data_IF_783545410260
#
_entry.id   IF_783545410260
#
_cell.length_a   1.000
_cell.length_b   1.000
_cell.length_c   1.000
_cell.angle_alpha   90.00
_cell.angle_beta   90.00
_cell.angle_gamma   90.00
#
_symmetry.space_group_name_H-M   'P 1'
#
loop_
_entity.id
_entity.type
_entity.pdbx_description
1 polymer ?
#
# COMPACT_ATOMS: atom_id res chain seq x y z
N UNK A 1 -4.38 -5.69 4.33
CA UNK A 1 -5.18 -5.09 3.46
C UNK A 1 -4.43 -3.66 3.00
N UNK A 2 -3.75 -2.77 4.02
CA UNK A 2 -3.31 -1.75 3.90
C UNK A 2 -1.88 -1.57 2.98
N UNK A 3 -1.50 -2.95 3.45
CA UNK A 3 -0.12 -3.20 2.82
C UNK A 3 -0.32 -4.01 1.25
N UNK A 4 -0.85 -4.07 0.67
CA UNK A 4 -1.49 -4.80 -0.37
C UNK A 4 -1.89 -3.73 -1.51
N UNK A 5 -2.58 -2.61 -0.59
CA UNK A 5 -3.13 -1.29 -1.51
C UNK A 5 -1.93 -0.52 -1.77
N UNK A 6 -1.03 -0.44 -0.68
CA UNK A 6 0.24 0.29 -1.24
C UNK A 6 1.22 -0.15 -2.81
N UNK A 7 0.98 -1.77 -2.39
CA UNK A 7 1.72 -2.39 -3.77
C UNK A 7 1.38 -1.81 -5.00
N UNK A 8 -0.37 -1.78 -5.28
CA UNK A 8 -0.24 -0.75 -6.63
C UNK A 8 0.03 0.32 -7.13
N UNK A 9 0.34 1.05 -6.01
CA UNK A 9 0.66 2.66 -6.06
C UNK A 9 1.90 2.77 -6.73
N UNK A 10 2.80 1.98 -6.14
CA UNK A 10 4.32 1.48 -6.04
C UNK A 10 4.83 0.59 -7.33
N UNK A 11 3.56 -0.12 -8.43
CA UNK A 11 4.28 -1.13 -8.94
C UNK A 11 3.99 -0.36 -10.44
N UNK A 12 3.00 1.18 -10.45
CA UNK A 12 2.90 1.90 -11.69
C UNK A 12 4.14 2.75 -12.15
N UNK A 13 5.15 3.20 -11.07
CA UNK A 13 6.14 3.72 -11.52
C UNK A 13 7.64 3.27 -12.17
N UNK A 14 7.42 2.00 -12.39
CA UNK A 14 8.30 1.43 -12.72
C UNK A 14 8.06 0.86 -14.46
N UNK A 15 7.00 1.11 -15.10
CA UNK A 15 6.15 1.25 -16.35
C UNK A 15 6.52 2.43 -17.14
N UNK A 16 7.16 3.24 -16.72
CA UNK A 16 7.36 4.84 -17.44
C UNK A 16 8.82 4.89 -18.46
N UNK A 17 9.46 4.15 -19.11
CA UNK A 17 10.22 4.45 -19.75
C UNK A 17 10.05 3.96 -21.18
N UNK A 18 9.70 5.08 -22.34
CA UNK A 18 9.52 4.34 -23.56
C UNK A 18 11.13 4.53 -24.01
N UNK A 19 11.33 3.02 -24.68
CA UNK A 19 12.69 3.40 -25.79
C UNK A 19 12.03 4.11 -26.68
N UNK A 20 13.25 5.85 -27.10
CA UNK A 20 13.15 5.94 -28.58
C UNK A 20 14.18 5.48 -29.33
N UNK A 21 13.35 5.13 -30.25
CA UNK A 21 13.74 4.68 -31.74
C UNK A 21 14.67 5.75 -32.33
N UNK A 22 15.97 5.77 -32.25
CA UNK A 22 16.74 6.65 -33.27
C UNK A 22 16.93 6.31 -34.44
N UNK A 23 15.74 6.97 -35.29
CA UNK A 23 16.06 6.64 -36.89
C UNK A 23 17.23 7.03 -37.61
N UNK A 24 18.23 6.91 -38.09
CA UNK A 24 18.65 7.43 -38.85
C UNK A 24 19.19 7.35 -40.42
N UNK A 25 19.17 8.17 -40.81
CA UNK A 25 18.43 8.16 -42.31
C UNK A 25 20.22 9.24 -43.51
N UNK A 26 20.60 8.86 -43.88
CA UNK A 26 21.47 9.62 -45.03
C UNK A 26 22.73 9.29 -44.53
N UNK A 27 23.74 8.80 -45.67
CA UNK A 27 24.13 8.81 -46.65
C UNK A 27 24.77 10.09 -46.81
N UNK A 28 25.76 10.43 -47.20
CA UNK A 28 26.52 10.03 -48.32
C UNK A 28 28.44 10.11 -48.11
N UNK A 29 29.47 9.42 -49.26
CA UNK A 29 30.08 9.85 -49.97
C UNK A 29 31.77 10.44 -48.86
N UNK A 30 32.84 10.03 -49.18
CA UNK A 30 33.66 8.82 -49.90
C UNK A 30 35.15 8.96 -49.98
N UNK A 31 36.08 7.59 -50.08
CA UNK A 31 37.05 7.47 -50.63
C UNK A 31 38.12 8.72 -50.01
N UNK A 32 39.40 7.69 -49.62
CA UNK A 32 40.59 7.85 -50.04
C UNK A 32 41.77 7.48 -48.73
N UNK A 33 42.63 5.68 -48.99
CA UNK A 33 43.35 5.81 -49.70
C UNK A 33 44.84 5.79 -48.79
N UNK A 34 45.41 4.97 -48.30
CA UNK A 34 46.94 4.02 -48.41
C UNK A 34 47.84 4.93 -47.02
N UNK A 35 48.59 4.12 -46.46
CA UNK A 35 49.65 3.44 -45.94
C UNK A 35 51.00 3.96 -46.57
N UNK A 36 51.73 3.49 -45.17
CA UNK A 36 53.02 3.29 -45.49
C UNK A 36 53.19 2.77 -43.63
N UNK A 37 54.05 1.81 -43.11
CA UNK A 37 55.27 1.24 -43.02
C UNK A 37 56.68 2.53 -42.85
N UNK A 38 57.63 2.26 -42.06
CA UNK A 38 58.03 1.15 -41.22
C UNK A 38 59.13 1.93 -40.41
N UNK A 39 59.83 1.29 -39.31
CA UNK A 39 61.36 1.77 -38.82
C UNK A 39 61.06 2.36 -37.37
N UNK A 40 61.76 1.76 -36.39
CA UNK A 40 62.74 1.99 -35.59
C UNK A 40 64.38 1.72 -35.81
N UNK A 41 65.42 2.13 -35.45
CA UNK A 41 65.91 2.22 -34.05
C UNK A 41 66.35 3.35 -33.18
N UNK A 42 67.00 3.38 -32.62
CA UNK A 42 68.34 2.93 -31.63
C UNK A 42 68.94 4.97 -30.79
N UNK A 43 69.34 4.26 -29.75
CA UNK A 43 70.37 5.02 -28.67
C UNK A 43 70.55 6.12 -28.20
N UNK A 44 70.33 6.60 -27.18
CA UNK A 44 70.90 6.01 -25.55
C UNK A 44 71.49 7.61 -25.06
N UNK A 45 71.34 7.16 -23.58
CA UNK A 45 72.10 7.86 -22.66
C UNK A 45 71.75 9.39 -22.24
N UNK A 46 71.10 9.70 -21.38
CA UNK A 46 72.36 11.15 -20.19
C UNK A 46 71.23 11.59 -19.49
N UNK A 47 71.11 11.77 -18.28
CA UNK A 47 70.74 12.59 -17.09
C UNK A 47 71.75 13.10 -17.08
N UNK A 48 71.94 14.18 -15.62
CA UNK A 48 70.89 15.16 -14.99
C UNK A 48 70.99 16.60 -14.67
N UNK A 49 70.25 17.64 -14.02
CA UNK A 49 69.70 16.75 -12.73
C UNK A 49 68.56 17.73 -12.40
N UNK A 50 67.33 17.62 -11.43
CA UNK A 50 66.67 18.24 -10.50
C UNK A 50 66.60 19.71 -10.29
N UNK A 51 65.23 20.42 -9.78
CA UNK A 51 64.14 19.46 -9.32
C UNK A 51 62.91 20.30 -9.86
N UNK A 52 61.82 20.15 -9.08
CA UNK A 52 60.17 20.56 -8.79
C UNK A 52 59.06 19.89 -9.63
N UNK A 53 58.59 19.09 -9.55
CA UNK A 53 57.02 19.74 -9.39
C UNK A 53 56.36 17.93 -8.26
N UNK A 54 56.07 18.25 -7.07
CA UNK A 54 54.92 17.26 -6.63
C UNK A 54 53.76 16.61 -7.42
N UNK A 55 53.81 15.77 -8.24
CA UNK A 55 52.79 15.22 -9.22
C UNK A 55 52.23 14.61 -7.51
N UNK A 56 50.79 14.87 -7.53
CA UNK A 56 49.93 14.29 -6.71
C UNK A 56 49.59 12.99 -6.98
N UNK A 57 49.91 12.06 -6.56
CA UNK A 57 49.45 10.68 -6.47
C UNK A 57 47.60 11.22 -5.95
N UNK A 58 46.86 11.40 -6.74
CA UNK A 58 45.46 11.05 -6.54
C UNK A 58 45.46 9.38 -6.38
N UNK A 59 45.10 9.48 -5.04
CA UNK A 59 44.60 8.32 -4.31
C UNK A 59 43.24 8.02 -4.48
N UNK A 60 42.68 7.38 -6.19
CA UNK A 60 41.59 6.90 -5.52
C UNK A 60 41.15 6.15 -4.13
N UNK A 61 40.79 6.98 -3.44
CA UNK A 61 40.43 6.30 -2.43
C UNK A 61 39.08 5.03 -2.86
N UNK A 62 39.47 3.88 -2.28
CA UNK A 62 38.56 2.87 -2.79
C UNK A 62 37.73 2.78 -1.62
N UNK A 63 36.27 3.75 -2.22
CA UNK A 63 34.45 3.38 -1.56
C UNK A 63 35.06 2.57 -0.47
N UNK A 64 35.25 2.77 0.60
CA UNK A 64 35.12 1.71 1.74
C UNK A 64 33.68 1.07 1.71
N UNK A 65 33.43 -0.03 1.13
CA UNK A 65 32.24 -1.15 0.81
C UNK A 65 31.58 -1.03 1.98
N UNK A 66 30.79 -0.91 2.23
CA UNK A 66 29.67 -0.81 3.20
C UNK A 66 28.88 -2.08 3.12
N UNK A 67 28.30 -2.61 4.31
CA UNK A 67 27.75 -3.99 4.21
C UNK A 67 26.69 -4.24 3.48
N UNK A 68 26.01 -2.93 3.66
CA UNK A 68 24.34 -2.47 3.09
C UNK A 68 25.01 -2.84 1.17
N UNK A 69 25.78 -1.93 1.00
CA UNK A 69 25.76 -2.03 -0.35
C UNK A 69 26.55 -3.41 -0.96
N UNK A 70 27.42 -4.06 0.00
CA UNK A 70 27.73 -5.51 -0.33
C UNK A 70 26.53 -6.30 -0.48
N UNK A 71 25.69 -6.34 0.52
CA UNK A 71 24.59 -7.31 0.36
C UNK A 71 23.50 -6.42 -0.76
N UNK A 72 23.21 -5.51 -1.17
CA UNK A 72 22.61 -4.99 -2.33
C UNK A 72 22.94 -5.30 -3.90
N UNK A 73 24.22 -5.43 -4.05
CA UNK A 73 24.77 -5.62 -5.01
C UNK A 73 24.84 -6.98 -5.36
N UNK A 74 24.03 -7.95 -4.55
CA UNK A 74 23.43 -9.22 -5.25
C UNK A 74 22.02 -9.42 -5.92
N UNK A 75 22.49 -8.93 -7.29
CA UNK A 75 21.39 -8.49 -7.89
C UNK A 75 20.65 -9.26 -8.58
N UNK A 76 20.92 -11.28 -8.67
CA UNK A 76 20.54 -12.02 -8.63
C UNK A 76 19.86 -13.07 -7.50
N UNK A 77 18.65 -13.37 -7.81
CA UNK A 77 17.99 -14.23 -6.50
C UNK A 77 18.88 -15.48 -6.74
N UNK A 78 19.16 -16.14 -7.31
CA UNK A 78 20.51 -17.42 -6.98
C UNK A 78 21.74 -16.97 -6.15
N UNK A 79 22.25 -15.49 -6.08
CA UNK A 79 23.25 -15.20 -4.90
C UNK A 79 22.65 -15.36 -3.63
N UNK A 80 23.40 -15.86 -3.12
CA UNK A 80 22.65 -16.35 -1.42
C UNK A 80 23.36 -15.05 -0.41
N UNK A 81 22.34 -14.30 0.43
CA UNK A 81 23.01 -13.83 1.02
C UNK A 81 23.76 -13.75 2.11
N UNK A 82 23.30 -15.56 2.98
CA UNK A 82 23.82 -15.95 3.90
C UNK A 82 25.76 -15.73 3.24
N UNK A 83 25.87 -16.92 2.01
CA UNK A 83 27.21 -16.74 1.74
C UNK A 83 27.84 -15.59 1.76
N UNK A 84 27.20 -14.35 1.15
CA UNK A 84 27.88 -12.95 1.59
C UNK A 84 28.42 -12.58 2.98
N UNK A 85 27.37 -12.91 3.43
CA UNK A 85 27.68 -12.40 4.88
C UNK A 85 28.78 -13.42 5.67
N UNK A 86 28.75 -14.91 5.86
CA UNK A 86 29.71 -15.09 5.80
C UNK A 86 31.22 -15.16 5.41
N UNK A 87 31.10 -14.14 3.82
CA UNK A 87 32.57 -14.42 3.52
C UNK A 87 33.13 -13.19 4.14
N UNK A 88 32.11 -12.00 4.51
CA UNK A 88 32.33 -10.30 4.91
C UNK A 88 32.35 -10.71 6.81
N UNK A 89 32.17 -11.98 7.38
CA UNK A 89 32.46 -12.06 8.87
C UNK A 89 33.58 -12.70 8.83
N UNK A 90 33.96 -13.68 7.56
CA UNK A 90 35.43 -14.18 7.18
C UNK A 90 36.72 -13.42 7.07
N UNK A 91 36.46 -12.15 6.58
CA UNK A 91 37.32 -11.36 6.47
C UNK A 91 37.56 -10.05 7.29
N UNK A 92 36.66 -10.65 8.87
CA UNK A 92 37.03 -9.81 9.75
C UNK A 92 36.19 -8.80 10.28
N UNK A 93 35.37 -8.29 9.40
CA UNK A 93 34.06 -7.16 9.07
C UNK A 93 33.18 -7.46 9.90
N UNK A 94 32.86 -6.36 10.92
CA UNK A 94 32.07 -5.91 11.56
C UNK A 94 30.80 -6.64 10.86
N UNK A 95 29.48 -7.00 11.38
CA UNK A 95 28.07 -7.39 10.75
C UNK A 95 26.89 -6.91 12.24
N UNK A 96 27.18 -5.91 12.40
CA UNK A 96 26.35 -5.42 13.84
C UNK A 96 24.61 -6.40 13.81
N UNK A 97 24.08 -6.31 14.88
CA UNK A 97 22.82 -6.91 14.26
C UNK A 97 21.54 -5.44 14.26
N UNK A 98 21.76 -4.83 14.85
CA UNK A 98 20.95 -3.52 14.28
C UNK A 98 21.21 -2.92 12.87
N UNK A 99 22.45 -2.80 12.21
CA UNK A 99 22.33 -2.59 10.96
C UNK A 99 21.88 -3.89 9.42
N UNK A 100 22.29 -5.29 10.60
CA UNK A 100 21.51 -6.24 10.19
C UNK A 100 19.77 -5.72 9.33
N UNK A 101 19.32 -6.03 11.33
CA UNK A 101 17.74 -5.67 10.91
C UNK A 101 17.21 -4.11 9.95
N UNK A 102 18.27 -3.24 9.51
CA UNK A 102 18.12 -2.24 8.87
C UNK A 102 18.07 -2.27 6.81
N UNK A 103 18.81 -4.24 6.89
CA UNK A 103 19.28 -4.68 5.40
C UNK A 103 18.13 -5.31 5.48
N UNK A 104 17.29 -5.90 6.25
CA UNK A 104 16.35 -7.39 6.00
C UNK A 104 15.40 -6.42 5.60
N UNK A 105 15.09 -5.05 6.67
CA UNK A 105 13.87 -4.19 6.62
C UNK A 105 13.74 -3.66 5.08
N UNK A 106 15.23 -3.22 4.34
CA UNK A 106 15.16 -2.26 3.41
C UNK A 106 15.14 -3.68 1.87
N UNK A 107 15.47 -4.55 2.16
CA UNK A 107 15.55 -6.01 1.04
C UNK A 107 14.06 -6.04 1.12
N UNK A 108 13.31 -6.71 2.31
CA UNK A 108 11.94 -6.58 2.94
C UNK A 108 11.45 -5.39 1.86
N UNK A 109 11.29 -4.46 2.29
CA UNK A 109 10.89 -3.36 0.82
C UNK A 109 10.99 -3.22 -0.70
N UNK A 110 12.11 -3.76 -0.80
CA UNK A 110 12.42 -3.80 -2.30
C UNK A 110 12.58 -4.99 -2.72
N UNK A 111 11.52 -6.16 -1.79
CA UNK A 111 10.56 -7.14 -2.20
C UNK A 111 11.81 -8.41 -2.29
N UNK A 112 12.77 -8.09 -2.56
CA UNK A 112 13.44 -9.55 -1.64
C UNK A 112 13.87 -10.50 -0.53
N UNK A 113 12.68 -10.94 -0.85
CA UNK A 113 12.17 -11.61 0.42
C UNK A 113 13.54 -12.96 0.92
N UNK A 114 13.89 -13.11 0.11
CA UNK A 114 14.83 -14.48 0.10
C UNK A 114 16.06 -14.05 0.79
N UNK A 115 16.63 -12.99 0.33
CA UNK A 115 17.46 -12.89 0.99
C UNK A 115 17.44 -11.71 2.32
N UNK A 116 16.23 -11.16 2.62
CA UNK A 116 16.01 -10.65 3.94
C UNK A 116 15.87 -11.98 5.12
N UNK A 117 15.18 -12.87 4.08
CA UNK A 117 15.02 -13.85 5.49
C UNK A 117 16.39 -14.62 5.18
N UNK A 118 17.27 -14.76 4.52
CA UNK A 118 18.86 -15.27 4.73
C UNK A 118 19.39 -14.34 5.64
N UNK A 119 19.13 -12.94 5.37
CA UNK A 119 19.48 -11.74 6.65
C UNK A 119 19.32 -12.42 7.86
N UNK A 120 18.41 -12.61 8.15
CA UNK A 120 17.35 -12.59 9.58
C UNK A 120 18.09 -14.46 10.12
N UNK A 121 17.75 -15.02 9.20
CA UNK A 121 18.65 -16.45 9.56
C UNK A 121 20.18 -16.55 9.59
N UNK A 122 20.63 -15.74 9.19
CA UNK A 122 22.41 -15.27 9.78
C UNK A 122 22.28 -14.32 11.14
N UNK A 123 21.21 -13.82 10.96
CA UNK A 123 21.09 -12.97 12.66
C UNK A 123 21.05 -14.24 13.80
N UNK A 124 20.06 -15.19 13.59
CA UNK A 124 19.78 -16.30 14.63
C UNK A 124 20.75 -16.89 14.55
N UNK A 125 21.79 -17.07 14.21
CA UNK A 125 22.76 -18.47 13.93
C UNK A 125 24.16 -17.48 14.58
N UNK A 126 24.56 -15.89 14.56
CA UNK A 126 25.81 -15.60 14.67
C UNK A 126 25.20 -14.43 15.84
N UNK A 127 23.90 -13.85 16.19
CA UNK A 127 23.65 -12.74 16.99
C UNK A 127 22.06 -13.57 17.88
N UNK A 128 22.42 -14.36 18.17
CA UNK A 128 21.04 -14.53 19.06
C UNK A 128 20.67 -14.06 20.09
N UNK A 129 21.80 -14.05 21.23
CA UNK A 129 21.36 -12.88 22.51
C UNK A 129 21.16 -11.76 22.12
N UNK A 130 21.17 -11.08 20.59
CA UNK A 130 20.64 -9.72 20.15
C UNK A 130 18.82 -9.93 19.59
N UNK A 131 18.41 -10.43 19.87
CA UNK A 131 17.31 -11.04 19.10
C UNK A 131 16.07 -10.85 19.79
N UNK A 132 15.12 -9.73 20.19
CA UNK A 132 14.09 -9.16 19.88
C UNK A 132 12.54 -9.84 19.91
N UNK A 133 11.50 -10.06 20.30
CA UNK A 133 10.32 -10.61 20.04
C UNK A 133 10.05 -9.83 19.06
N UNK A 134 10.20 -8.80 18.61
CA UNK A 134 9.89 -8.24 16.86
C UNK A 134 10.57 -8.89 15.87
N UNK A 135 11.91 -9.24 15.96
CA UNK A 135 12.29 -10.41 15.26
C UNK A 135 12.01 -11.93 14.95
N UNK A 136 11.16 -12.48 15.66
CA UNK A 136 10.66 -13.59 15.50
C UNK A 136 9.25 -13.22 14.56
N UNK A 137 8.83 -12.06 14.97
CA UNK A 137 7.31 -11.86 14.01
C UNK A 137 8.04 -11.48 12.40
N UNK A 138 8.97 -10.53 12.47
CA UNK A 138 9.50 -10.14 10.80
C UNK A 138 10.09 -11.66 10.33
N UNK A 139 10.47 -13.07 10.96
CA UNK A 139 10.80 -14.12 10.50
C UNK A 139 9.79 -14.74 10.07
N UNK A 140 9.04 -14.46 11.13
CA UNK A 140 7.75 -15.44 10.53
C UNK A 140 7.25 -14.82 9.45
N UNK A 141 6.82 -13.59 9.01
CA UNK A 141 6.32 -12.40 7.62
C UNK A 141 7.24 -13.27 6.81
N UNK A 142 8.36 -13.27 6.63
CA UNK A 142 9.11 -13.44 5.27
C UNK A 142 9.46 -14.61 5.55
N UNK A 143 9.27 -15.82 6.43
CA UNK A 143 9.02 -17.33 5.64
C UNK A 143 7.44 -16.98 4.94
N UNK A 144 6.82 -16.68 5.77
CA UNK A 144 5.24 -17.04 4.71
C UNK A 144 4.94 -16.23 3.31
N UNK A 145 6.52 -14.82 3.33
CA UNK A 145 6.18 -14.72 2.36
C UNK A 145 7.51 -15.31 1.02
N UNK A 146 8.00 -16.48 1.70
CA UNK A 146 8.73 -17.50 0.74
C UNK A 146 8.50 -18.25 0.41
N UNK A 147 8.06 -18.93 1.50
CA UNK A 147 7.78 -20.54 1.39
C UNK A 147 5.94 -20.64 1.85
N UNK A 148 5.53 -19.30 2.14
CA UNK A 148 3.87 -19.85 2.63
C UNK A 148 3.63 -19.98 4.31
N UNK A 149 2.21 -19.72 4.37
CA UNK A 149 1.63 -20.29 5.52
C UNK A 149 1.95 -21.19 6.61
N UNK A 150 2.04 -22.48 5.80
CA UNK A 150 2.38 -23.72 6.37
C UNK A 150 3.42 -23.92 6.68
N UNK A 151 4.83 -23.04 6.07
CA UNK A 151 6.00 -23.33 6.84
C UNK A 151 6.36 -22.37 8.38
N UNK A 152 5.69 -21.69 7.59
CA UNK A 152 5.57 -20.18 8.95
C UNK A 152 4.98 -21.01 10.43
N UNK A 153 3.91 -21.86 10.03
CA UNK A 153 3.23 -22.55 11.10
C UNK A 153 4.26 -23.63 11.88
N UNK A 154 5.07 -24.59 10.93
CA UNK A 154 6.16 -25.23 10.69
C UNK A 154 7.28 -24.65 11.83
N UNK A 155 7.63 -23.20 11.74
CA UNK A 155 8.68 -22.20 12.38
C UNK A 155 7.54 -22.22 13.49
N UNK A 156 6.63 -21.43 13.43
CA UNK A 156 5.71 -21.02 14.91
C UNK A 156 5.69 -21.96 15.99
N UNK A 157 5.18 -23.21 15.58
CA UNK A 157 5.32 -24.36 16.79
C UNK A 157 6.30 -24.91 17.28
N UNK A 158 7.51 -24.65 16.45
CA UNK A 158 8.98 -24.89 16.93
C UNK A 158 9.59 -23.90 18.34
N UNK A 159 8.61 -22.57 17.97
CA UNK A 159 9.09 -21.62 19.14
C UNK A 159 9.23 -21.80 20.14
N UNK A 160 10.21 -21.79 20.83
CA UNK A 160 10.08 -21.87 22.55
C UNK A 160 8.49 -21.20 23.19
N UNK A 161 8.32 -21.74 24.33
CA UNK A 161 6.93 -20.64 24.74
C UNK A 161 7.68 -19.25 24.93
N UNK A 162 8.74 -18.66 25.70
CA UNK A 162 9.39 -17.80 25.49
C UNK A 162 9.54 -16.60 24.76
N UNK A 163 9.40 -17.54 23.28
CA UNK A 163 9.76 -16.71 21.85
C UNK A 163 8.37 -16.53 21.19
N UNK A 164 7.16 -16.90 21.83
CA UNK A 164 5.88 -16.96 21.65
C UNK A 164 5.00 -16.03 22.09
N UNK A 165 5.58 -14.76 21.93
CA UNK A 165 5.04 -13.51 22.26
C UNK A 165 3.92 -12.88 21.38
N UNK A 166 2.90 -11.81 21.70
CA UNK A 166 2.01 -11.07 21.01
C UNK A 166 2.37 -10.77 20.01
N UNK A 167 3.67 -10.27 19.30
CA UNK A 167 3.96 -9.88 18.22
C UNK A 167 4.29 -11.03 17.07
N UNK A 168 4.50 -12.59 17.71
CA UNK A 168 4.44 -13.46 17.20
C UNK A 168 3.41 -13.91 16.81
N UNK A 169 3.00 -13.88 17.72
CA UNK A 169 1.02 -14.65 17.56
C UNK A 169 0.42 -13.37 16.43
N UNK A 170 0.44 -12.24 16.56
CA UNK A 170 -0.12 -11.29 15.57
C UNK A 170 0.66 -11.85 14.30
N UNK A 171 2.14 -11.97 13.86
CA UNK A 171 2.44 -12.08 12.50
C UNK A 171 1.81 -13.65 12.11
N UNK A 172 2.03 -14.46 13.02
CA UNK A 172 1.48 -15.17 12.67
C UNK A 172 -0.04 -15.09 12.40
N UNK A 173 -1.51 -14.76 12.85
CA UNK A 173 -2.00 -14.57 12.58
C UNK A 173 -2.14 -14.09 11.40
N UNK A 174 -1.63 -12.47 10.71
CA UNK A 174 -1.08 -11.89 9.61
C UNK A 174 -0.82 -12.88 8.10
N UNK A 175 -0.22 -13.85 8.76
CA UNK A 175 0.19 -14.81 7.74
C UNK A 175 -0.79 -16.03 7.21
N UNK A 176 -1.54 -16.75 8.67
CA UNK A 176 -2.73 -16.94 7.86
C UNK A 176 -3.96 -16.39 7.32
N UNK A 177 -4.07 -14.97 7.17
CA UNK A 177 -5.04 -14.46 7.12
C UNK A 177 -4.49 -14.12 5.62
N UNK A 178 -3.49 -13.31 5.62
CA UNK A 178 -3.20 -13.57 3.67
C UNK A 178 -3.11 -14.62 2.87
N UNK A 179 -3.08 -15.69 3.43
CA UNK A 179 -3.35 -16.83 2.88
C UNK A 179 -4.92 -17.29 2.99
N UNK A 180 -5.74 -16.79 3.56
CA UNK A 180 -6.82 -16.64 3.43
C UNK A 180 -7.55 -17.70 4.51
N UNK A 181 -6.84 -18.52 5.55
CA UNK A 181 -6.72 -19.70 6.10
C UNK A 181 -7.53 -19.72 7.06
N UNK A 182 -9.25 -19.28 6.79
CA UNK A 182 -10.17 -18.64 7.65
C UNK A 182 -10.05 -19.63 9.41
N UNK A 183 -10.16 -21.14 9.13
CA UNK A 183 -10.73 -22.14 10.37
C UNK A 183 -9.47 -21.90 11.02
N UNK A 184 -7.84 -21.86 10.46
CA UNK A 184 -6.97 -22.11 11.44
C UNK A 184 -6.83 -20.71 11.85
N UNK A 185 -6.75 -19.23 11.05
CA UNK A 185 -6.85 -18.21 11.85
C UNK A 185 -7.26 -18.34 13.04
N UNK A 186 -8.71 -18.86 13.11
CA UNK A 186 -10.05 -18.46 13.88
C UNK A 186 -9.37 -19.90 15.28
N UNK A 187 -8.85 -20.46 15.00
CA UNK A 187 -7.82 -21.77 16.04
C UNK A 187 -6.92 -20.67 16.79
N UNK A 188 -6.28 -20.29 15.92
CA UNK A 188 -4.56 -18.77 16.81
C UNK A 188 -5.76 -18.33 17.50
N UNK A 189 -6.44 -17.07 16.92
CA UNK A 189 -7.27 -16.49 17.87
C UNK A 189 -7.85 -16.86 19.37
N UNK A 190 -8.27 -18.22 19.10
CA UNK A 190 -8.75 -18.77 20.20
C UNK A 190 -7.52 -19.49 21.26
N UNK A 191 -6.84 -19.39 20.45
CA UNK A 191 -5.54 -19.73 21.43
C UNK A 191 -4.61 -18.88 21.98
N UNK A 192 -4.67 -17.68 20.77
CA UNK A 192 -3.64 -15.81 22.21
C UNK A 192 -5.00 -15.66 23.20
N UNK A 193 -6.39 -16.06 22.70
CA UNK A 193 -7.57 -15.65 24.53
C UNK A 193 -6.74 -16.67 24.76
N UNK A 194 -6.93 -18.14 25.11
CA UNK A 194 -7.11 -18.95 25.89
C UNK A 194 -5.73 -18.45 26.59
N UNK A 195 -4.78 -17.98 26.06
CA UNK A 195 -3.13 -17.81 26.65
C UNK A 195 -2.73 -16.83 27.55
N UNK A 196 -4.62 -15.77 27.52
CA UNK A 196 -4.41 -14.76 28.46
C UNK A 196 -3.52 -13.66 28.18
N UNK A 197 -3.54 -13.96 26.82
CA UNK A 197 -2.59 -12.49 25.76
C UNK A 197 -3.44 -11.47 25.66
N UNK A 198 -2.87 -10.12 25.41
CA UNK A 198 -3.24 -8.94 25.74
C UNK A 198 -3.52 -8.50 24.20
N UNK A 199 -4.53 -8.85 23.70
CA UNK A 199 -5.25 -8.61 22.73
C UNK A 199 -5.58 -7.42 22.13
N UNK A 200 -4.91 -7.13 21.40
CA UNK A 200 -5.03 -4.75 20.43
C UNK A 200 -5.84 -5.49 19.93
N UNK A 201 -6.52 -3.50 19.73
CA UNK A 201 -7.86 -3.75 18.50
C UNK A 201 -6.69 -3.86 16.73
N UNK A 202 -5.33 -3.94 17.32
CA UNK A 202 -4.77 -4.58 15.54
C UNK A 202 -5.25 -6.11 15.73
N UNK A 203 -4.75 -7.05 16.33
CA UNK A 203 -5.28 -8.63 16.16
C UNK A 203 -7.22 -8.61 15.89
N UNK A 204 -7.79 -7.84 16.44
CA UNK A 204 -9.29 -7.73 16.07
C UNK A 204 -9.54 -6.99 14.70
N UNK A 205 -9.23 -6.09 14.25
CA UNK A 205 -8.65 -5.58 12.96
C UNK A 205 -8.47 -6.20 11.82
N UNK A 206 -7.52 -7.01 12.03
CA UNK A 206 -6.66 -8.06 11.44
C UNK A 206 -7.48 -9.58 11.19
N UNK A 207 -8.63 -10.19 12.21
CA UNK A 207 -9.45 -11.13 11.92
C UNK A 207 -10.65 -10.58 11.08
N UNK A 208 -11.52 -8.98 11.54
CA UNK A 208 -12.37 -8.38 10.73
C UNK A 208 -11.60 -8.66 9.25
N UNK A 209 -10.41 -7.98 8.82
CA UNK A 209 -9.85 -7.88 7.51
C UNK A 209 -10.07 -9.38 7.37
N UNK A 210 -9.56 -10.28 7.86
CA UNK A 210 -9.47 -11.69 7.28
C UNK A 210 -11.17 -12.14 6.33
N UNK A 211 -12.06 -11.81 7.51
CA UNK A 211 -13.89 -12.23 7.45
C UNK A 211 -14.15 -11.72 5.82
N UNK A 212 -14.00 -9.67 6.00
CA UNK A 212 -14.65 -9.35 4.80
C UNK A 212 -13.62 -9.85 3.81
N UNK A 213 -12.51 -10.03 3.85
CA UNK A 213 -11.65 -10.83 2.34
C UNK A 213 -12.14 -12.07 1.93
N UNK A 214 -12.60 -13.12 2.59
CA UNK A 214 -13.17 -14.11 2.13
C UNK A 214 -14.70 -13.96 2.15
N UNK A 215 -15.54 -12.65 2.43
CA UNK A 215 -16.60 -12.92 2.11
C UNK A 215 -17.87 -13.18 3.47
N UNK A 216 -17.39 -13.47 4.62
CA UNK A 216 -17.64 -13.97 6.15
C UNK A 216 -17.64 -12.88 6.92
N UNK A 217 -19.13 -11.36 6.11
CA UNK A 217 -19.65 -10.29 6.80
C UNK A 217 -20.33 -10.13 7.86
N UNK A 218 -20.64 -11.53 7.88
CA UNK A 218 -21.88 -11.75 9.41
C UNK A 218 -20.71 -11.84 10.50
N UNK A 219 -19.59 -11.89 10.78
CA UNK A 219 -18.74 -12.02 11.93
C UNK A 219 -18.62 -10.74 12.26
N UNK A 220 -18.43 -10.09 11.38
CA UNK A 220 -17.62 -8.78 11.50
C UNK A 220 -18.40 -7.85 12.27
N UNK A 221 -19.55 -7.84 12.43
CA UNK A 221 -20.23 -6.89 14.17
C UNK A 221 -19.96 -8.03 15.16
N UNK A 222 -19.83 -9.08 15.30
CA UNK A 222 -20.20 -9.92 16.26
C UNK A 222 -18.54 -10.37 17.13
N UNK A 223 -17.63 -9.88 15.82
CA UNK A 223 -16.32 -9.37 16.54
C UNK A 223 -16.02 -7.89 17.09
N UNK A 224 -16.67 -6.94 17.19
CA UNK A 224 -16.95 -5.58 17.07
C UNK A 224 -17.45 -5.67 18.74
N UNK A 225 -18.45 -6.57 18.72
CA UNK A 225 -18.69 -6.11 19.97
C UNK A 225 -18.02 -6.85 21.11
N UNK A 226 -17.62 -8.09 20.62
CA UNK A 226 -16.42 -8.80 21.41
C UNK A 226 -15.38 -7.58 21.75
N UNK A 227 -14.63 -7.51 20.65
CA UNK A 227 -13.56 -6.24 21.40
C UNK A 227 -14.62 -4.89 21.90
N UNK A 228 -15.33 -4.45 22.30
CA UNK A 228 -16.06 -3.62 23.27
C UNK A 228 -16.08 -4.59 24.50
N UNK A 229 -16.41 -5.49 24.62
CA UNK A 229 -17.09 -6.41 26.06
C UNK A 229 -15.69 -6.35 26.61
N UNK A 230 -14.34 -6.65 25.77
CA UNK A 230 -13.10 -7.09 26.26
C UNK A 230 -12.69 -5.41 26.83
N UNK A 231 -13.03 -4.04 26.97
CA UNK A 231 -12.97 -3.19 26.94
C UNK A 231 -11.52 -2.39 25.78
N UNK A 232 -11.51 -2.97 24.73
CA UNK A 232 -10.54 -2.50 23.91
C UNK A 232 -11.46 -1.76 23.16
N UNK A 233 -10.81 0.08 23.05
CA UNK A 233 -11.67 0.55 22.23
C UNK A 233 -11.20 0.00 20.30
N UNK A 234 -12.32 0.46 20.41
CA UNK A 234 -12.29 0.88 18.58
C UNK A 234 -11.92 1.97 17.72
N UNK A 235 -10.80 1.91 16.72
CA UNK A 235 -9.86 2.64 16.06
C UNK A 235 -11.23 3.20 15.19
N UNK A 236 -10.65 4.14 14.51
CA UNK A 236 -11.16 4.89 12.93
C UNK A 236 -10.96 3.74 11.92
N UNK A 237 -9.84 2.80 12.06
CA UNK A 237 -9.66 1.15 10.91
C UNK A 237 -11.01 0.50 11.22
N UNK A 238 -11.25 0.23 12.76
CA UNK A 238 -12.21 -1.01 13.10
C UNK A 238 -13.57 -0.08 12.99
N UNK A 239 -14.12 1.06 13.00
CA UNK A 239 -15.01 1.67 12.01
C UNK A 239 -14.98 1.98 10.76
N UNK A 240 -14.22 1.96 10.30
CA UNK A 240 -13.77 1.74 9.02
C UNK A 240 -13.99 0.28 7.78
N UNK A 241 -13.68 -0.53 8.90
CA UNK A 241 -13.88 -2.00 8.27
C UNK A 241 -15.68 -2.60 8.54
N UNK A 242 -15.94 -2.47 9.79
CA UNK A 242 -17.70 -2.49 9.97
C UNK A 242 -18.50 -1.63 8.93
N UNK A 243 -18.36 -0.42 8.67
CA UNK A 243 -18.97 0.41 7.42
C UNK A 243 -18.59 -0.86 6.37
N UNK A 244 -17.50 -1.02 5.69
CA UNK A 244 -17.51 -1.74 4.60
C UNK A 244 -18.06 -3.14 4.82
N UNK A 245 -18.22 -3.83 5.64
CA UNK A 245 -19.12 -4.66 5.69
C UNK A 245 -20.50 -4.42 5.86
N UNK A 246 -21.07 -3.52 6.70
CA UNK A 246 -22.63 -3.20 6.07
C UNK A 246 -22.84 -2.63 5.00
N UNK A 247 -21.48 -2.04 4.48
CA UNK A 247 -22.20 -1.26 2.79
C UNK A 247 -21.80 -2.40 1.95
N UNK A 248 -21.23 -3.60 2.25
CA UNK A 248 -20.95 -5.17 1.21
C UNK A 248 -22.35 -5.85 1.54
N UNK A 249 -23.02 -5.89 2.97
CA UNK A 249 -23.88 -6.41 3.43
C UNK A 249 -25.37 -5.75 2.56
N UNK A 250 -25.15 -4.81 2.12
CA UNK A 250 -25.97 -3.36 2.14
C UNK A 250 -27.18 -3.35 3.25
N UNK A 251 -26.71 -3.72 4.25
CA UNK A 251 -27.52 -3.48 5.52
C UNK A 251 -27.27 -1.75 5.86
N UNK A 252 -28.46 -1.05 5.46
CA UNK A 252 -27.93 0.60 5.78
C UNK A 252 -28.50 0.74 7.10
N UNK A 253 -29.02 0.22 8.03
CA UNK A 253 -29.10 0.21 8.94
C UNK A 253 -28.33 0.03 9.95
N UNK A 254 -27.49 -0.98 9.83
CA UNK A 254 -26.22 -1.20 11.11
C UNK A 254 -25.32 0.06 10.38
N UNK A 255 -25.22 -0.24 9.18
CA UNK A 255 -24.35 1.01 8.60
C UNK A 255 -24.65 2.66 9.07
N UNK A 256 -26.29 2.84 9.44
CA UNK A 256 -26.45 4.32 10.24
C UNK A 256 -25.99 4.31 11.83
N UNK A 257 -26.25 2.74 12.18
CA UNK A 257 -26.08 2.79 13.67
C UNK A 257 -24.70 2.85 14.00
N UNK A 258 -24.06 2.75 12.78
CA UNK A 258 -22.15 2.59 13.16
C UNK A 258 -21.66 3.72 13.04
N UNK A 259 -22.53 4.88 12.09
CA UNK A 259 -22.10 6.17 12.35
C UNK A 259 -22.71 6.90 13.70
N UNK A 260 -23.76 6.80 13.60
CA UNK A 260 -24.00 7.23 15.30
C UNK A 260 -23.32 6.70 16.06
N UNK A 261 -23.09 5.63 16.41
CA UNK A 261 -22.01 4.98 17.65
C UNK A 261 -20.68 5.83 17.09
N UNK A 262 -20.08 5.95 15.97
CA UNK A 262 -18.79 7.28 15.94
C UNK A 262 -19.36 8.45 16.39
N UNK A 263 -19.88 8.68 16.73
CA UNK A 263 -20.15 10.39 17.33
C UNK A 263 -20.01 10.39 18.46
N UNK A 264 -20.72 9.56 18.78
CA UNK A 264 -20.61 9.03 20.76
C UNK A 264 -19.61 8.80 21.07
N UNK A 265 -18.21 8.10 20.45
CA UNK A 265 -16.99 7.88 20.85
C UNK A 265 -16.26 8.75 21.35
N UNK A 266 -15.98 8.78 22.82
CA UNK A 266 -14.78 9.64 23.09
C UNK A 266 -13.51 10.14 22.07
N UNK A 267 -13.21 9.10 21.63
CA UNK A 267 -12.04 9.74 20.87
C UNK A 267 -12.50 10.72 19.26
N UNK A 268 -13.65 10.54 19.41
CA UNK A 268 -14.22 11.78 18.33
C UNK A 268 -13.49 12.97 17.91
N UNK A 269 -12.82 12.75 16.97
CA UNK A 269 -12.18 14.27 16.40
C UNK A 269 -13.01 14.94 15.23
N UNK A 270 -12.27 16.07 14.55
CA UNK A 270 -12.51 16.36 13.31
C UNK A 270 -12.56 15.54 11.98
N UNK A 271 -11.86 14.62 12.24
CA UNK A 271 -11.41 13.73 11.34
C UNK A 271 -12.25 12.54 11.15
N UNK A 272 -12.35 11.89 12.21
CA UNK A 272 -13.99 10.91 12.57
C UNK A 272 -15.35 11.53 12.11
N UNK A 273 -15.12 12.87 12.38
CA UNK A 273 -16.84 13.86 11.94
C UNK A 273 -16.36 13.68 10.14
N UNK A 274 -15.39 14.61 9.57
CA UNK A 274 -15.15 14.45 8.25
C UNK A 274 -15.30 13.00 7.50
N UNK A 275 -14.90 11.70 8.02
CA UNK A 275 -14.82 10.23 7.41
C UNK A 275 -16.72 10.16 7.83
N UNK A 276 -16.73 10.34 9.30
CA UNK A 276 -18.62 10.02 8.57
C UNK A 276 -19.24 10.75 7.89
N UNK A 277 -19.32 11.97 7.72
CA UNK A 277 -19.73 12.49 6.65
C UNK A 277 -19.40 12.44 4.92
N UNK A 278 -18.21 11.83 4.52
CA UNK A 278 -17.64 11.32 3.77
C UNK A 278 -18.00 10.01 3.28
N UNK A 279 -18.48 9.13 4.53
CA UNK A 279 -19.22 8.28 4.26
C UNK A 279 -20.75 8.03 3.91
N UNK A 280 -21.68 8.67 4.82
CA UNK A 280 -23.06 9.09 4.11
C UNK A 280 -23.01 9.58 2.90
N UNK A 281 -22.25 10.74 2.55
CA UNK A 281 -22.43 11.03 1.87
C UNK A 281 -22.05 10.46 0.08
N UNK A 282 -21.03 9.34 0.45
CA UNK A 282 -20.81 8.37 -0.71
C UNK A 282 -21.48 7.38 -0.50
N UNK A 283 -22.33 7.14 0.06
CA UNK A 283 -23.53 5.83 0.22
C UNK A 283 -24.72 5.91 -0.72
N UNK A 284 -25.28 7.73 -0.06
CA UNK A 284 -26.06 8.39 -0.55
C UNK A 284 -26.42 8.71 -2.22
N UNK A 285 -24.53 9.02 -2.20
CA UNK A 285 -24.44 9.59 -4.41
C UNK A 285 -24.52 8.23 -4.80
N UNK A 286 -23.64 7.29 -4.17
CA UNK A 286 -24.16 6.02 -5.09
C UNK A 286 -24.56 4.78 -5.57
N UNK A 287 -26.27 5.51 -5.08
CA UNK A 287 -27.39 4.34 -5.13
C UNK A 287 -27.26 3.08 -4.61
N UNK A 288 -26.87 2.60 -3.65
CA UNK A 288 -26.35 1.18 -3.02
C UNK A 288 -28.16 1.18 -2.39
N UNK A 289 -28.99 1.90 -2.84
CA UNK A 289 -30.39 1.64 -2.10
C UNK A 289 -31.82 1.56 -3.04
N UNK A 290 -31.26 1.60 -4.26
CA UNK A 290 -33.04 1.93 -5.23
C UNK A 290 -32.34 2.03 -6.68
N UNK A 291 -32.46 0.78 -7.13
CA UNK A 291 -33.38 0.35 -8.03
C UNK A 291 -32.99 -0.64 -8.23
N UNK A 292 -34.12 -2.30 -8.63
CA UNK A 292 -34.58 -3.65 -8.31
C UNK A 292 -33.47 -4.29 -9.80
N UNK A 293 -33.06 -5.53 -8.88
CA UNK A 293 -33.20 -6.85 -9.94
C UNK A 293 -32.32 -6.79 -11.30
N UNK A 294 -31.43 -5.91 -11.47
CA UNK A 294 -30.89 -6.24 -12.56
C UNK A 294 -29.06 -6.38 -12.20
N UNK A 295 -28.58 -6.34 -11.12
CA UNK A 295 -26.85 -6.33 -10.55
C UNK A 295 -26.47 -7.39 -10.16
N UNK A 296 -27.24 -8.76 -9.45
CA UNK A 296 -27.17 -9.68 -9.10
C UNK A 296 -26.76 -10.52 -9.97
N UNK A 297 -26.00 -10.75 -11.13
CA UNK A 297 -25.74 -11.85 -11.90
C UNK A 297 -24.11 -11.38 -12.46
N UNK A 298 -23.86 -10.36 -12.72
CA UNK A 298 -23.10 -9.43 -13.40
C UNK A 298 -21.66 -9.41 -12.36
N UNK A 299 -22.26 -9.02 -10.99
CA UNK A 299 -21.22 -9.19 -9.68
C UNK A 299 -20.74 -10.33 -9.21
N UNK A 300 -21.51 -11.49 -9.44
CA UNK A 300 -21.22 -13.08 -9.05
C UNK A 300 -20.25 -13.42 -9.57
N UNK A 301 -19.28 -12.48 -10.09
CA UNK A 301 -17.93 -12.81 -11.21
C UNK A 301 -16.61 -12.20 -10.29
N UNK A 302 -16.72 -10.87 -9.67
CA UNK A 302 -16.23 -10.12 -9.40
C UNK A 302 -15.55 -10.78 -8.07
N UNK A 303 -14.79 -11.15 -7.86
CA UNK A 303 -13.94 -11.69 -6.62
C UNK A 303 -13.94 -10.43 -5.78
N UNK A 304 -14.67 -11.04 -4.33
CA UNK A 304 -14.73 -10.05 -3.15
C UNK A 304 -13.32 -8.84 -2.71
N UNK A 305 -11.94 -10.16 -3.57
CA UNK A 305 -11.01 -9.05 -2.89
C UNK A 305 -11.05 -7.58 -4.22
N UNK A 306 -11.74 -7.62 -5.00
CA UNK A 306 -11.74 -6.57 -6.13
C UNK A 306 -12.93 -5.27 -5.02
N UNK A 307 -13.52 -5.65 -4.35
CA UNK A 307 -14.85 -4.94 -4.46
C UNK A 307 -14.56 -3.96 -2.65
N UNK A 308 -13.64 -4.96 -1.69
CA UNK A 308 -13.55 -3.59 -0.39
C UNK A 308 -12.14 -2.75 -1.13
N UNK A 309 -13.13 -1.93 -2.49
CA UNK A 309 -12.29 -1.26 -3.13
C UNK A 309 -11.95 0.06 -2.27
N UNK A 310 -10.61 1.18 -3.28
CA UNK A 310 -10.20 2.04 -2.77
C UNK A 310 -10.83 3.04 -2.47
N UNK A 311 -12.18 2.83 -3.00
CA UNK A 311 -13.12 4.11 -2.54
C UNK A 311 -13.43 3.99 -1.02
N UNK A 312 -13.11 3.09 0.08
CA UNK A 312 -13.46 2.85 1.25
C UNK A 312 -11.71 3.26 1.94
N UNK A 313 -11.02 3.39 1.25
CA UNK A 313 -9.63 3.72 1.22
C UNK A 313 -9.50 5.23 0.99
N UNK A 314 -9.98 5.92 0.25
CA UNK A 314 -10.05 6.90 -0.50
C UNK A 314 -10.56 7.72 1.19
N UNK A 315 -11.81 6.98 1.31
CA UNK A 315 -12.78 8.39 2.47
C UNK A 315 -12.24 7.98 3.56
N UNK A 316 -11.30 6.80 4.20
CA UNK A 316 -10.59 6.89 5.41
C UNK A 316 -9.79 7.55 5.29
N UNK A 317 -8.76 7.78 4.35
CA UNK A 317 -7.94 8.59 4.37
C UNK A 317 -7.49 10.07 4.39
N UNK A 318 -8.99 10.62 3.55
CA UNK A 318 -9.99 11.46 3.62
C UNK A 318 -10.03 12.39 4.76
N UNK A 319 -11.19 11.49 5.36
CA UNK A 319 -11.24 11.51 6.69
C UNK A 319 -10.02 11.87 7.98
N UNK A 320 -8.43 11.32 7.58
CA UNK A 320 -7.39 11.57 8.54
C UNK A 320 -6.54 12.42 7.96
N UNK A 321 -7.29 13.07 6.80
CA UNK A 321 -6.42 14.86 6.41
C UNK A 321 -5.54 14.20 5.75
N UNK A 322 -5.29 12.82 5.46
CA UNK A 322 -3.57 12.78 4.42
C UNK A 322 -4.44 12.44 2.91
N UNK A 323 -4.20 13.58 2.55
CA UNK A 323 -4.32 14.20 1.51
C UNK A 323 -3.59 13.65 0.34
N UNK A 324 -1.94 13.23 0.65
CA UNK A 324 -1.49 12.82 -0.02
C UNK A 324 -1.31 11.64 -0.63
N UNK A 325 -1.89 10.58 0.85
CA UNK A 325 -2.06 9.47 0.29
C UNK A 325 -3.62 9.12 -0.62
N UNK A 326 -4.41 10.44 -0.39
CA UNK A 326 -5.76 10.19 -1.63
C UNK A 326 -5.19 10.23 -2.54
N UNK A 327 -4.31 10.87 -2.77
CA UNK A 327 -3.34 11.25 -4.44
C UNK A 327 -2.88 10.47 -5.04
N UNK A 328 -2.27 9.75 -3.69
CA UNK A 328 -0.96 8.39 -4.54
C UNK A 328 -2.16 6.98 -4.60
N UNK A 329 -3.59 6.51 -3.95
CA UNK A 329 -4.41 6.21 -4.64
C UNK A 329 -5.10 6.33 -5.38
N UNK A 330 -5.21 7.43 -5.75
CA UNK A 330 -6.26 7.89 -7.34
C UNK A 330 -4.93 7.61 -8.00
N UNK A 331 -3.61 7.71 -8.33
CA UNK A 331 -3.12 8.22 -9.27
C UNK A 331 -2.79 5.91 -9.36
N UNK A 332 -2.88 5.30 -8.13
CA UNK A 332 -2.52 4.13 -8.39
C UNK A 332 -3.44 3.68 -8.96
N UNK A 333 -4.96 3.93 -8.67
CA UNK A 333 -6.60 3.71 -9.60
C UNK A 333 -6.48 3.66 -11.09
N UNK A 334 -5.79 4.94 -11.35
CA UNK A 334 -5.54 5.44 -12.85
C UNK A 334 -4.68 4.38 -13.24
N UNK A 335 -3.27 3.77 -12.52
CA UNK A 335 -2.05 3.19 -13.19
C UNK A 335 -2.73 1.71 -13.26
N UNK A 336 -3.62 1.39 -12.73
CA UNK A 336 -4.05 -0.70 -12.89
C UNK A 336 -4.95 -0.66 -13.92
N UNK A 337 -4.42 -1.58 -14.58
CA UNK A 337 -5.44 -1.93 -15.95
C UNK A 337 -6.93 -2.13 -15.50
N UNK A 338 -7.57 -2.04 -14.16
CA UNK A 338 -8.65 -2.17 -13.96
C UNK A 338 -9.50 -1.42 -14.35
N UNK A 339 -11.27 -1.94 -14.93
CA UNK A 339 -11.87 -0.68 -15.58
C UNK A 339 -12.65 0.43 -14.16
N UNK A 340 -11.91 1.60 -14.06
CA UNK A 340 -12.66 2.60 -13.33
C UNK A 340 -14.19 2.14 -14.00
N UNK A 341 -14.87 2.46 -12.40
CA UNK A 341 -16.67 2.87 -12.73
C UNK A 341 -16.59 4.51 -11.99
N UNK A 342 -17.91 4.85 -12.57
CA UNK A 342 -18.44 6.42 -12.06
C UNK A 342 -18.62 5.76 -11.14
N UNK A 343 -18.92 5.29 -9.98
CA UNK A 343 -18.95 4.88 -8.34
C UNK A 343 -17.12 5.37 -7.89
N UNK A 344 -16.12 4.92 -8.35
CA UNK A 344 -14.77 5.50 -8.14
C UNK A 344 -14.58 6.83 -8.61
N UNK A 345 -14.79 7.44 -9.54
CA UNK A 345 -14.75 9.05 -9.91
C UNK A 345 -15.36 9.54 -8.94
N UNK A 346 -16.68 9.39 -8.56
CA UNK A 346 -18.03 9.65 -7.50
C UNK A 346 -16.99 9.91 -5.98
N UNK A 347 -16.15 8.80 -6.00
CA UNK A 347 -16.12 8.75 -4.36
C UNK A 347 -14.66 9.61 -4.26
N UNK A 348 -13.67 9.82 -5.55
CA UNK A 348 -12.58 10.46 -5.38
C UNK A 348 -12.95 12.04 -5.29
N UNK A 349 -14.19 12.46 -6.22
CA UNK A 349 -14.77 13.71 -6.08
C UNK A 349 -14.83 14.23 -4.86
N UNK A 350 -15.84 13.18 -4.39
CA UNK A 350 -16.41 13.71 -2.92
C UNK A 350 -15.20 13.80 -1.78
N UNK A 351 -14.53 13.01 -1.63
CA UNK A 351 -13.18 13.28 -0.79
C UNK A 351 -12.20 14.60 -1.26
N UNK A 352 -12.35 14.58 -2.12
CA UNK A 352 -11.51 16.06 -2.35
C UNK A 352 -12.64 17.32 -2.47
N UNK A 353 -13.65 17.21 -2.46
CA UNK A 353 -14.81 18.17 -2.41
C UNK A 353 -15.11 18.63 -0.58
N UNK A 354 -15.07 17.63 -0.30
CA UNK A 354 -14.98 17.79 1.28
C UNK A 354 -14.05 18.33 2.30
N UNK A 355 -12.72 18.19 1.40
CA UNK A 355 -11.26 18.04 2.09
C UNK A 355 -11.16 19.93 1.10
N UNK A 356 -12.25 20.38 0.63
CA UNK A 356 -11.69 21.91 0.25
C UNK A 356 -10.98 21.63 -0.81
N UNK A 357 -10.48 20.55 -1.71
CA UNK A 357 -9.50 20.90 -2.51
C UNK A 357 -10.35 21.03 -4.34
N UNK A 358 -10.88 22.00 -4.37
CA UNK A 358 -11.50 22.17 -5.72
C UNK A 358 -10.90 21.68 -6.67
N UNK A 359 -9.68 22.62 -6.64
CA UNK A 359 -8.86 22.04 -8.26
C UNK A 359 -8.78 20.78 -8.13
N UNK A 360 -7.97 19.51 -7.71
CA UNK A 360 -7.87 18.59 -7.72
C UNK A 360 -9.48 17.87 -7.99
N UNK A 361 -10.71 18.50 -7.56
CA UNK A 361 -11.86 18.10 -8.10
C UNK A 361 -12.44 18.07 -9.45
N UNK A 362 -11.38 19.44 -9.95
CA UNK A 362 -11.78 19.88 -10.86
C UNK A 362 -10.99 19.21 -12.00
N UNK A 363 -9.80 18.80 -11.74
CA UNK A 363 -8.87 17.67 -12.37
C UNK A 363 -9.69 16.04 -12.36
N UNK A 364 -10.59 15.79 -11.63
CA UNK A 364 -11.02 14.84 -11.56
C UNK A 364 -12.36 14.51 -12.47
N UNK A 365 -13.10 15.79 -12.69
CA UNK A 365 -14.18 15.96 -13.75
C UNK A 365 -13.73 15.98 -14.89
N UNK A 366 -12.68 16.99 -15.22
CA UNK A 366 -12.17 16.98 -16.41
C UNK A 366 -11.31 15.46 -17.07
N UNK A 367 -10.68 14.73 -16.39
CA UNK A 367 -10.52 13.00 -16.62
C UNK A 367 -12.00 12.01 -16.93
N UNK A 368 -12.36 12.65 -15.97
CA UNK A 368 -13.93 11.72 -16.43
C UNK A 368 -14.60 11.73 -17.56
N UNK A 369 -14.68 13.09 -18.31
CA UNK A 369 -15.13 13.75 -19.24
C UNK A 369 -14.37 13.19 -20.54
N UNK A 370 -13.38 13.14 -20.16
CA UNK A 370 -12.10 12.58 -21.24
C UNK A 370 -12.14 11.34 -21.34
N UNK A 371 -12.44 10.09 -20.20
CA UNK A 371 -12.79 9.06 -20.41
C UNK A 371 -13.63 8.39 -21.52
N UNK A 372 -13.52 7.55 -22.46
CA UNK A 372 -14.41 7.04 -22.92
C UNK A 372 -14.95 5.73 -22.37
N UNK A 373 -14.72 5.28 -21.49
CA UNK A 373 -15.08 4.29 -20.16
C UNK A 373 -14.64 4.58 -19.08
N UNK A 374 -15.54 4.59 -17.80
CA UNK A 374 -16.85 4.60 -18.10
C UNK A 374 -17.30 6.07 -18.64
N UNK A 375 -18.36 5.94 -19.30
CA UNK A 375 -19.27 7.24 -19.80
C UNK A 375 -19.17 8.44 -18.41
N UNK A 376 -19.51 9.76 -19.13
CA UNK A 376 -19.45 10.54 -18.13
C UNK A 376 -21.23 10.93 -17.33
N UNK A 377 -21.24 10.50 -16.08
CA UNK A 377 -22.44 10.42 -15.39
C UNK A 377 -22.93 11.83 -15.10
N UNK A 378 -23.19 12.55 -15.82
CA UNK A 378 -24.18 13.66 -15.15
C UNK A 378 -25.21 13.83 -14.02
N UNK A 379 -25.77 12.06 -13.99
CA UNK A 379 -26.73 12.02 -13.04
C UNK A 379 -26.00 11.71 -11.71
N UNK A 380 -24.86 11.16 -11.72
CA UNK A 380 -23.94 10.77 -10.53
C UNK A 380 -23.44 11.97 -9.76
N UNK A 381 -22.89 12.98 -10.66
CA UNK A 381 -22.65 14.37 -9.87
C UNK A 381 -23.63 14.96 -9.58
N UNK A 382 -25.30 14.71 -10.16
CA UNK A 382 -26.61 15.43 -9.50
C UNK A 382 -26.71 14.59 -7.99
N UNK A 383 -26.74 13.56 -8.26
CA UNK A 383 -26.72 12.55 -7.02
C UNK A 383 -25.79 13.08 -5.87
N UNK A 384 -24.39 13.38 -6.07
CA UNK A 384 -23.41 14.05 -5.19
C UNK A 384 -23.75 15.13 -4.65
N UNK A 385 -24.35 16.28 -5.42
CA UNK A 385 -24.39 17.33 -5.24
C UNK A 385 -25.75 17.52 -4.33
N UNK A 386 -27.01 16.73 -4.28
CA UNK A 386 -28.19 16.17 -3.64
C UNK A 386 -27.66 15.80 -2.25
N UNK A 387 -26.89 14.97 -2.13
CA UNK A 387 -26.59 14.38 -1.05
C UNK A 387 -25.44 15.34 -0.54
N UNK A 388 -24.78 16.23 -0.50
CA UNK A 388 -23.90 17.56 -0.47
C UNK A 388 -24.78 18.37 0.51
N UNK A 389 -25.74 18.91 -0.35
CA UNK A 389 -26.87 19.34 0.33
C UNK A 389 -28.07 19.05 1.47
N UNK A 390 -28.20 17.55 1.32
CA UNK A 390 -28.64 17.11 2.34
C UNK A 390 -28.29 16.70 3.92
N UNK A 391 -26.33 16.62 3.31
CA UNK A 391 -25.62 16.79 4.70
C UNK A 391 -25.06 17.84 5.46
N UNK A 392 -25.94 19.11 4.82
CA UNK A 392 -25.76 20.31 5.32
C UNK A 392 -24.54 21.07 4.96
N UNK A 393 -23.94 20.47 3.68
CA UNK A 393 -22.24 21.21 3.55
C UNK A 393 -22.98 22.10 1.66
N UNK A 394 -23.53 23.00 2.27
CA UNK A 394 -24.14 24.55 1.18
C UNK A 394 -23.12 24.96 0.49
N UNK A 395 -21.74 25.48 0.77
CA UNK A 395 -21.26 26.04 0.40
C UNK A 395 -19.97 25.17 -0.73
N UNK A 396 -19.73 23.88 0.30
CA UNK A 396 -19.45 22.91 -1.00
C UNK A 396 -19.93 22.53 -1.93
N UNK A 397 -21.59 22.45 -1.82
CA UNK A 397 -22.53 22.08 -2.97
C UNK A 397 -22.44 22.78 -3.72
N UNK A 398 -22.32 24.63 -3.40
CA UNK A 398 -22.62 25.58 -4.34
C UNK A 398 -21.20 25.71 -5.45
N UNK A 399 -19.71 25.67 -4.32
CA UNK A 399 -18.74 25.62 -4.78
C UNK A 399 -18.48 24.64 -6.63
N UNK A 400 -18.86 23.18 -5.86
CA UNK A 400 -19.53 21.92 -6.93
C UNK A 400 -19.83 22.57 -7.85
N UNK A 401 -21.48 22.91 -7.88
CA UNK A 401 -22.39 23.37 -8.98
C UNK A 401 -21.47 24.43 -9.81
N UNK A 402 -20.63 25.59 -9.21
CA UNK A 402 -20.58 26.35 -9.95
C UNK A 402 -19.03 25.88 -11.27
N UNK A 403 -18.07 24.97 -10.07
CA UNK A 403 -17.23 23.59 -10.79
C UNK A 403 -18.13 23.09 -11.92
N UNK A 404 -18.97 22.43 -11.74
CA UNK A 404 -19.73 21.95 -13.17
C UNK A 404 -20.54 22.57 -14.29
N UNK A 405 -21.37 24.17 -13.64
CA UNK A 405 -21.29 25.17 -14.72
C UNK A 405 -19.83 25.54 -15.83
N UNK A 406 -18.40 25.90 -15.14
CA UNK A 406 -17.32 25.77 -16.07
C UNK A 406 -17.25 24.87 -16.73
N UNK A 407 -17.25 23.57 -16.63
CA UNK A 407 -18.00 22.44 -17.05
C UNK A 407 -18.61 22.25 -18.13
N UNK A 408 -19.64 22.96 -18.44
CA UNK A 408 -20.62 22.75 -19.64
C UNK A 408 -21.77 21.65 -18.78
N UNK A 409 -21.38 21.59 -17.40
CA UNK A 409 -22.80 20.59 -17.26
C UNK A 409 -23.95 20.91 -16.22
N UNK A 410 -25.14 20.77 -16.57
CA UNK A 410 -25.56 21.96 -15.73
C UNK A 410 -26.38 20.61 -14.58
N UNK A 411 -25.85 21.31 -13.05
CA UNK A 411 -26.45 20.39 -11.94
C UNK A 411 -28.06 21.09 -11.66
N UNK A 412 -28.94 20.53 -11.86
CA UNK A 412 -30.61 20.22 -10.96
C UNK A 412 -30.56 19.89 -9.91
N UNK A 413 -31.05 20.64 -8.56
CA UNK A 413 -31.29 20.03 -7.89
C UNK A 413 -32.75 19.56 -7.89
N UNK A 414 -33.21 18.13 -7.63
CA UNK A 414 -34.51 17.49 -7.31
C UNK A 414 -35.70 18.62 -6.28
N UNK A 415 -34.90 19.89 -5.92
CA UNK A 415 -36.09 20.32 -4.55
C UNK A 415 -36.75 21.44 -5.24
N UNK A 416 -35.64 22.02 -6.58
CA UNK A 416 -36.39 23.16 -6.79
C UNK A 416 -37.68 22.36 -8.01
N UNK A 417 -37.95 21.29 -8.33
CA UNK A 417 -38.94 20.49 -9.61
C UNK A 417 -40.52 20.44 -8.54
N UNK A 418 -40.52 20.98 -7.30
CA UNK A 418 -41.34 20.25 -6.38
C UNK A 418 -42.11 21.91 -6.18
N UNK A 419 -42.12 22.51 -6.28
CA UNK A 419 -42.58 24.43 -5.91
C UNK A 419 -43.33 24.76 -7.04
#
# INVERSE_FOLDING_TARGET
>A
MAAALLRAARASRHLALPRSIVGRSSQLSSSSCTASTAETPSTAAAAPPIPADVEDAVVVEAEEEDLRSHIFRLRLAKRSATEALEKWAGEGRAAPAPELRGIARDLSRARRYKHALEVAEFMKTHHESDLSENDYGVRIDLITKVFGANAAEDFFEKLPPTAKSLEAYTAFLHSYARSKMIDKAERLFQRMKDADLPIDVLVYNEMMTLYISVGELDKVPTLAEELKRQNVSPDLFTYNLRISASVASMDLEVFRGILEEMSKDPNSNEGWTLYRNLASIYVDASQLVSSGNSLVEAEAKISQRDWITYDLLVILHAGLGNLDRVKDIWKSMQMTAQRMTSRNYVCVLSAYLMCGQLKDAAEVVDQWQRSKLPEFDVSACNRLFDALLAAGFTDTADSFRELMLQKSCILSSRASACS
#
